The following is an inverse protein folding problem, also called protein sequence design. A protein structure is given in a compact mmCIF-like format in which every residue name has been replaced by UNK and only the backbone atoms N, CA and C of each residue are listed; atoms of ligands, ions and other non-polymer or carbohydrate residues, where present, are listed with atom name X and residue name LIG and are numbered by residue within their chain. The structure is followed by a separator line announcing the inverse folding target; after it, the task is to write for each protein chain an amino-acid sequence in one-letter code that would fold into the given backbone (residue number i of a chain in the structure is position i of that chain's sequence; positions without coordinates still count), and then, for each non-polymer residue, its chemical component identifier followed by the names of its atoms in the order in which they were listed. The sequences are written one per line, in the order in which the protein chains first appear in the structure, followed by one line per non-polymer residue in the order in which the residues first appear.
data_IF_350350183692
#
_entry.id   IF_350350183692
#
_cell.length_a   1.000
_cell.length_b   1.000
_cell.length_c   1.000
_cell.angle_alpha   90.00
_cell.angle_beta   90.00
_cell.angle_gamma   90.00
#
_symmetry.space_group_name_H-M   'P 1'
#
loop_
_entity.id
_entity.type
_entity.pdbx_description
1 polymer ?
#
# COMPACT_ATOMS: atom_id res chain seq x y z
N UNK A 1 34.70 -0.26 7.81
CA UNK A 1 34.32 -0.13 6.52
C UNK A 1 32.49 -0.37 6.36
N UNK A 2 31.88 0.65 5.94
CA UNK A 2 30.38 0.97 6.08
C UNK A 2 29.75 -0.02 5.19
N UNK A 3 28.23 -0.46 5.48
CA UNK A 3 26.97 -0.69 4.86
C UNK A 3 27.28 -0.13 3.37
N UNK A 4 26.85 -0.82 2.22
CA UNK A 4 27.01 -0.64 0.82
C UNK A 4 25.46 -0.67 0.37
N UNK A 5 24.93 0.44 0.12
CA UNK A 5 23.70 0.11 -0.91
C UNK A 5 24.30 -0.09 -2.25
N UNK A 6 23.25 -1.39 -2.39
CA UNK A 6 23.23 -1.95 -3.96
C UNK A 6 21.64 -2.11 -4.42
N UNK A 7 21.28 -1.36 -5.70
CA UNK A 7 20.71 -1.71 -6.76
C UNK A 7 19.86 -3.02 -6.21
N UNK A 8 18.49 -3.33 -6.11
CA UNK A 8 17.81 -4.68 -6.28
C UNK A 8 17.87 -5.51 -7.67
N UNK A 9 17.98 -4.34 -8.54
CA UNK A 9 17.67 -4.91 -9.74
C UNK A 9 19.10 -5.81 -10.41
N UNK A 10 19.96 -5.72 -9.06
CA UNK A 10 21.35 -6.07 -9.44
C UNK A 10 21.37 -7.94 -8.85
N UNK A 11 20.20 -7.84 -8.38
CA UNK A 11 19.99 -9.31 -7.92
C UNK A 11 18.51 -10.05 -8.11
N UNK A 12 17.66 -9.46 -8.30
CA UNK A 12 16.42 -9.91 -8.69
C UNK A 12 16.55 -9.82 -10.38
N UNK A 13 16.69 -10.49 -11.36
CA UNK A 13 16.50 -11.11 -13.07
C UNK A 13 14.71 -11.07 -13.37
N UNK A 14 14.02 -10.11 -12.27
CA UNK A 14 12.43 -9.49 -12.68
C UNK A 14 12.69 -8.49 -13.76
N UNK A 15 12.65 -8.87 -15.19
CA UNK A 15 12.12 -8.02 -15.95
C UNK A 15 11.44 -7.13 -15.98
N UNK A 16 10.16 -7.29 -15.08
CA UNK A 16 9.07 -6.96 -15.29
C UNK A 16 8.36 -5.97 -14.49
N UNK A 17 9.59 -5.25 -13.12
CA UNK A 17 8.51 -4.68 -12.23
C UNK A 17 9.25 -3.27 -12.34
N UNK A 18 8.56 -2.44 -12.88
CA UNK A 18 9.65 -1.15 -13.44
C UNK A 18 9.76 -0.11 -12.20
N UNK A 19 9.50 -0.33 -10.39
CA UNK A 19 9.65 0.30 -9.05
C UNK A 19 10.96 -0.44 -8.75
N UNK A 20 11.66 -1.33 -9.27
CA UNK A 20 12.84 -1.87 -8.59
C UNK A 20 14.17 -1.14 -8.77
N UNK A 21 13.94 0.10 -9.76
CA UNK A 21 15.39 0.97 -10.06
C UNK A 21 15.00 2.14 -8.64
N UNK A 22 13.98 2.33 -7.66
CA UNK A 22 14.35 2.66 -6.65
C UNK A 22 14.15 1.85 -5.38
N UNK A 23 14.66 0.46 -5.20
CA UNK A 23 14.55 -0.22 -4.40
C UNK A 23 16.44 -0.16 -4.32
N UNK A 24 16.89 -0.51 -3.18
CA UNK A 24 18.33 -0.83 -3.02
C UNK A 24 18.35 -2.04 -1.46
N UNK A 25 19.24 -2.95 -1.44
CA UNK A 25 19.48 -3.92 -0.75
C UNK A 25 20.94 -3.35 -0.31
N UNK A 26 20.13 -2.91 1.67
CA UNK A 26 21.82 -2.94 2.52
C UNK A 26 22.64 -4.38 2.42
N UNK A 27 24.03 -4.31 2.14
CA UNK A 27 24.88 -5.20 2.37
C UNK A 27 25.94 -5.29 3.44
N UNK A 28 25.95 -6.14 3.61
CA UNK A 28 27.29 -5.93 5.01
C UNK A 28 28.64 -6.36 3.89
N UNK A 29 29.66 -6.35 4.80
CA UNK A 29 31.46 -6.45 4.11
C UNK A 29 31.30 -7.96 3.52
N UNK A 30 30.90 -8.94 3.71
CA UNK A 30 30.82 -10.13 2.80
C UNK A 30 29.67 -10.12 2.00
N UNK A 31 28.74 -9.34 1.67
CA UNK A 31 27.31 -9.04 0.74
C UNK A 31 26.21 -10.07 0.97
N UNK A 32 26.09 -10.29 2.34
CA UNK A 32 25.10 -10.39 2.97
C UNK A 32 24.18 -9.68 3.00
N UNK A 33 23.03 -9.46 2.46
CA UNK A 33 21.94 -8.10 2.60
C UNK A 33 21.32 -8.59 4.19
N UNK A 34 21.57 -7.06 4.45
CA UNK A 34 20.97 -6.71 6.09
C UNK A 34 19.54 -6.35 5.64
N UNK A 35 19.08 -5.83 5.07
CA UNK A 35 17.57 -4.92 4.58
C UNK A 35 17.74 -4.45 3.18
N UNK A 36 16.75 -3.60 2.88
CA UNK A 36 15.69 -2.99 2.36
C UNK A 36 15.85 -1.65 2.27
N UNK A 37 15.77 -0.85 1.01
CA UNK A 37 15.55 0.57 1.32
C UNK A 37 14.87 0.69 -0.39
N UNK A 38 13.58 1.05 0.11
CA UNK A 38 12.38 1.37 -1.18
C UNK A 38 12.11 3.27 -0.96
N UNK A 39 12.11 3.36 -2.45
CA UNK A 39 11.57 4.87 -2.41
C UNK A 39 10.00 4.70 -1.92
N UNK A 40 8.78 5.71 -1.87
CA UNK A 40 7.78 5.39 -1.19
C UNK A 40 7.18 4.91 -2.30
N UNK A 41 6.95 4.97 -3.87
CA UNK A 41 5.97 4.75 -4.46
C UNK A 41 5.78 3.32 -5.05
N UNK A 42 7.77 2.87 -4.95
CA UNK A 42 8.10 1.54 -5.47
C UNK A 42 7.81 0.56 -3.80
N UNK A 43 7.71 1.08 -2.19
CA UNK A 43 7.28 0.53 -1.69
C UNK A 43 5.50 0.17 -1.65
N UNK A 44 4.85 1.22 -2.18
CA UNK A 44 3.26 1.08 -1.98
C UNK A 44 2.96 0.06 -3.09
N UNK A 45 3.83 0.21 -4.15
CA UNK A 45 3.37 -0.96 -5.02
C UNK A 45 3.96 -1.86 -4.98
N UNK A 46 5.05 -2.58 -4.02
CA UNK A 46 5.22 -3.77 -3.76
C UNK A 46 4.33 -4.06 -2.62
N UNK A 47 3.52 -3.43 -1.59
CA UNK A 47 2.39 -3.67 -0.67
C UNK A 47 1.17 -4.32 -1.79
N UNK A 48 0.83 -3.57 -2.65
CA UNK A 48 -0.16 -3.31 -3.56
C UNK A 48 -0.26 -4.91 -4.33
N UNK A 49 1.35 -4.94 -4.78
CA UNK A 49 1.47 -6.26 -5.43
C UNK A 49 1.28 -7.62 -4.96
N UNK A 50 1.54 -7.69 -3.28
CA UNK A 50 1.72 -8.49 -2.35
C UNK A 50 0.32 -9.13 -2.39
N UNK A 51 -0.75 -8.09 -2.30
CA UNK A 51 -2.17 -7.91 -1.91
C UNK A 51 -2.84 -8.79 -3.01
N UNK A 52 -2.57 -8.47 -4.60
CA UNK A 52 -2.86 -8.65 -5.35
C UNK A 52 -3.02 -10.36 -5.65
N UNK A 53 -1.72 -10.70 -5.65
CA UNK A 53 -1.07 -11.88 -5.27
C UNK A 53 -1.56 -12.88 -4.60
N UNK A 54 -1.78 -12.24 -3.61
CA UNK A 54 -2.64 -13.09 -2.41
C UNK A 54 -4.27 -13.35 -2.88
N UNK A 55 -4.80 -12.19 -3.36
CA UNK A 55 -6.31 -12.13 -3.55
C UNK A 55 -6.33 -13.21 -5.11
N UNK A 56 -5.40 -13.63 -5.93
CA UNK A 56 -5.45 -14.06 -7.13
C UNK A 56 -5.09 -15.47 -6.50
N UNK A 57 -5.18 -16.41 -5.14
CA UNK A 57 -4.39 -17.38 -4.59
C UNK A 57 -5.59 -17.83 -3.54
N UNK A 58 -6.50 -16.65 -3.35
CA UNK A 58 -7.78 -17.41 -2.15
C UNK A 58 -8.72 -17.68 -3.55
N UNK A 59 -8.99 -19.15 -2.84
CA UNK A 59 -10.28 -19.52 -3.73
C UNK A 59 -11.64 -19.38 -2.45
N UNK A 60 -11.06 -19.76 -1.12
CA UNK A 60 -11.81 -19.38 0.20
C UNK A 60 -12.48 -18.62 0.98
N UNK A 61 -13.46 -17.71 0.85
CA UNK A 61 -13.75 -16.47 0.84
C UNK A 61 -13.93 -16.49 2.71
N UNK A 62 -13.75 -17.13 3.82
CA UNK A 62 -12.81 -17.47 4.68
C UNK A 62 -11.64 -17.39 5.44
N UNK A 63 -10.79 -17.92 4.72
CA UNK A 63 -9.17 -16.85 3.98
C UNK A 63 -8.73 -15.61 3.71
N UNK A 64 -9.59 -15.20 2.93
CA UNK A 64 -10.09 -13.51 3.02
C UNK A 64 -10.24 -13.09 4.02
N UNK A 65 -10.33 -13.22 4.96
CA UNK A 65 -10.79 -12.67 6.40
C UNK A 65 -9.23 -13.09 7.34
N UNK A 66 -8.48 -13.96 7.18
CA UNK A 66 -7.51 -14.18 7.76
C UNK A 66 -6.44 -13.74 6.81
N UNK A 67 -6.17 -13.05 5.92
CA UNK A 67 -5.04 -12.69 5.49
C UNK A 67 -4.04 -11.55 6.35
N UNK A 68 -2.71 -12.27 6.61
CA UNK A 68 -1.51 -11.89 7.10
C UNK A 68 -0.52 -10.68 6.29
N UNK A 69 -0.78 -10.97 5.15
CA UNK A 69 -0.36 -9.79 4.30
C UNK A 69 -1.08 -8.65 4.44
N UNK A 70 -2.08 -8.85 4.61
CA UNK A 70 -3.09 -7.37 4.32
C UNK A 70 -3.09 -6.81 5.84
N UNK A 71 -3.28 -7.58 7.01
CA UNK A 71 -2.80 -7.32 8.00
C UNK A 71 -1.64 -6.69 8.38
N UNK A 72 -0.70 -7.12 7.57
CA UNK A 72 0.66 -6.38 7.78
C UNK A 72 0.63 -5.04 6.83
N UNK A 73 0.30 -5.07 5.68
CA UNK A 73 -0.21 -4.18 5.42
C UNK A 73 -0.90 -2.92 6.33
N UNK A 74 -1.68 -2.76 6.41
CA UNK A 74 -2.44 -1.98 7.29
C UNK A 74 -1.62 -1.54 8.51
N UNK A 75 -0.61 -2.63 8.92
CA UNK A 75 0.34 -2.12 10.07
C UNK A 75 1.29 -1.37 9.65
N UNK A 76 1.98 -1.46 8.33
CA UNK A 76 2.30 -0.48 7.99
C UNK A 76 1.96 1.13 7.56
N UNK A 77 0.49 0.84 7.27
CA UNK A 77 0.13 2.03 6.30
C UNK A 77 -0.49 2.75 8.15
N UNK A 78 -1.00 2.92 8.80
CA UNK A 78 -0.90 2.98 10.34
C UNK A 78 0.04 3.81 10.88
N UNK A 79 1.01 3.67 10.44
CA UNK A 79 2.06 4.05 11.25
C UNK A 79 3.06 5.54 9.84
N UNK A 80 2.73 5.15 8.48
CA UNK A 80 2.14 6.45 7.35
C UNK A 80 2.50 7.58 7.74
N UNK A 81 2.98 8.56 7.31
CA UNK A 81 2.84 9.78 7.41
C UNK A 81 1.43 10.28 6.51
N UNK A 82 0.48 10.89 7.47
CA UNK A 82 -0.50 11.58 6.38
C UNK A 82 -0.20 12.31 6.09
N UNK A 83 -0.81 12.60 4.78
CA UNK A 83 -0.42 14.21 3.59
C UNK A 83 -1.26 15.12 4.59
N UNK A 84 -0.94 16.35 5.45
CA UNK A 84 -2.05 17.22 6.32
C UNK A 84 -2.53 17.91 5.20
N UNK A 85 -1.85 18.51 4.53
CA UNK A 85 -2.87 19.12 3.27
C UNK A 85 -4.14 18.90 3.08
N UNK A 86 -3.97 16.98 2.69
CA UNK A 86 -5.05 16.25 2.73
C UNK A 86 -5.64 15.77 3.63
N UNK A 87 -5.34 15.98 5.00
CA UNK A 87 -6.40 15.83 6.24
C UNK A 87 -7.09 17.20 6.42
N UNK A 88 -6.26 18.67 5.67
CA UNK A 88 -7.18 18.88 6.80
C UNK A 88 -8.12 20.08 5.33
N UNK A 89 -7.78 19.49 4.18
CA UNK A 89 -8.79 19.34 3.37
C UNK A 89 -10.02 18.59 3.43
N UNK A 90 -9.42 17.38 3.83
CA UNK A 90 -11.08 16.53 4.26
C UNK A 90 -11.93 17.34 5.26
N UNK A 91 -11.44 17.49 6.58
CA UNK A 91 -11.82 18.23 7.99
C UNK A 91 -12.53 19.23 7.46
N UNK A 92 -12.12 20.38 6.01
CA UNK A 92 -12.99 21.06 5.90
C UNK A 92 -14.18 20.82 4.48
N UNK A 93 -13.96 20.28 4.47
CA UNK A 93 -15.04 19.19 3.21
C UNK A 93 -16.10 18.68 4.32
N UNK A 94 -15.79 18.12 4.96
CA UNK A 94 -16.77 17.55 6.10
C UNK A 94 -17.42 18.45 6.93
N UNK A 95 -16.45 19.46 7.23
CA UNK A 95 -17.46 20.46 8.04
C UNK A 95 -18.10 21.98 7.50
N UNK A 96 -17.85 21.46 5.98
CA UNK A 96 -18.50 22.09 4.87
C UNK A 96 -19.83 21.73 4.75
N UNK A 97 -19.79 20.35 4.45
CA UNK A 97 -21.12 19.22 3.91
C UNK A 97 -22.09 19.39 5.03
N UNK A 98 -23.60 20.32 4.72
CA UNK A 98 -24.33 20.39 5.57
C UNK A 98 -24.99 19.09 5.26
N UNK A 99 -25.67 18.22 7.10
CA UNK A 99 -26.76 17.52 6.84
C UNK A 99 -27.78 17.19 5.27
N UNK A 100 -27.99 18.41 5.37
CA UNK A 100 -29.14 18.75 3.77
C UNK A 100 -28.37 17.64 2.53
N UNK A 101 -27.06 17.53 2.51
CA UNK A 101 -26.58 16.78 1.28
C UNK A 101 -26.16 15.62 1.36
N UNK A 102 -26.77 14.76 2.58
CA UNK A 102 -26.66 13.65 2.76
C UNK A 102 -27.71 12.77 2.10
N UNK A 103 -27.55 12.15 1.24
CA UNK A 103 -28.38 11.35 0.09
C UNK A 103 -28.64 10.01 0.84
N UNK A 104 -30.06 9.86 1.71
CA UNK A 104 -30.22 9.19 2.76
C UNK A 104 -30.07 7.54 1.74
N UNK A 105 -30.02 6.43 2.34
CA UNK A 105 -29.55 5.51 2.14
C UNK A 105 -30.71 4.79 1.49
N UNK A 106 -31.70 5.11 1.99
CA UNK A 106 -33.59 4.98 1.42
C UNK A 106 -33.79 6.20 0.04
N UNK A 107 -33.20 6.89 0.15
CA UNK A 107 -33.05 7.64 -0.74
C UNK A 107 -32.41 7.39 -2.39
N UNK A 108 -31.51 6.85 -2.40
CA UNK A 108 -30.16 6.01 -2.91
C UNK A 108 -31.33 4.73 -3.58
N UNK A 109 -32.05 4.55 -2.72
CA UNK A 109 -32.89 2.78 -3.00
C UNK A 109 -33.83 3.07 -3.98
N UNK A 110 -34.65 4.27 -3.80
CA UNK A 110 -35.77 5.29 -4.38
C UNK A 110 -35.22 5.27 -5.67
N UNK A 111 -33.52 5.83 -5.77
CA UNK A 111 -33.54 6.92 -7.09
C UNK A 111 -33.18 5.49 -7.98
N UNK A 112 -32.34 4.92 -7.66
CA UNK A 112 -31.73 3.78 -7.85
C UNK A 112 -32.55 2.43 -8.97
N UNK A 113 -33.46 3.01 -10.21
CA UNK A 113 -34.23 2.20 -10.61
C UNK A 113 -33.58 1.38 -11.61
N UNK A 114 -33.17 0.09 -11.28
CA UNK A 114 -32.75 -1.09 -12.15
C UNK A 114 -34.11 -2.13 -11.71
#
# INVERSE_FOLDING_TARGET
MKPKLVALTKFAKIKSMPYLSETSVIMDKNKTPLGFVFGRDAFITMLEHIDDEFDNRITDQKKYFDNPAGKLIDAIEERLPLNIDFVNKLKLTISSTNKSDYISIDEIVKNIHV
#
